data_IF_062519382523
#
_entry.id   IF_062519382523
#
_cell.length_a   1.000
_cell.length_b   1.000
_cell.length_c   1.000
_cell.angle_alpha   90.00
_cell.angle_beta   90.00
_cell.angle_gamma   90.00
#
_symmetry.space_group_name_H-M   'P 1'
#
loop_
_entity.id
_entity.type
_entity.pdbx_description
1 polymer ?
#
# COMPACT_ATOMS: atom_id res chain seq x y z
N UNK A 1 7.83 -5.84 15.24
CA UNK A 1 8.23 -5.34 13.73
C UNK A 1 6.54 -4.07 13.68
N UNK A 2 5.70 -4.48 13.92
CA UNK A 2 4.94 -3.77 14.31
C UNK A 2 4.45 -2.23 14.22
N UNK A 3 5.16 -1.48 15.37
CA UNK A 3 4.97 -0.23 15.27
C UNK A 3 5.96 0.51 14.29
N UNK A 4 6.84 0.33 13.15
CA UNK A 4 6.96 0.59 12.29
C UNK A 4 6.19 1.29 11.07
N UNK A 5 5.52 -0.09 10.63
CA UNK A 5 4.23 0.15 9.79
C UNK A 5 3.32 0.54 10.42
N UNK A 6 3.06 1.31 11.25
CA UNK A 6 1.76 2.20 12.40
C UNK A 6 2.49 3.31 11.54
N UNK A 7 4.01 3.78 12.17
CA UNK A 7 4.51 5.08 11.42
C UNK A 7 4.44 5.38 9.72
N UNK A 8 4.65 3.75 9.37
CA UNK A 8 4.67 4.27 8.13
C UNK A 8 3.00 4.71 7.38
N UNK A 9 2.22 4.06 7.70
CA UNK A 9 0.69 4.18 7.73
C UNK A 9 0.45 5.75 7.93
N UNK A 10 1.14 5.94 8.92
CA UNK A 10 0.67 7.50 9.41
C UNK A 10 1.27 8.57 8.67
N UNK A 11 2.30 7.97 7.87
CA UNK A 11 2.96 9.15 7.26
C UNK A 11 2.14 9.33 5.74
N UNK A 12 2.29 7.81 5.12
CA UNK A 12 1.17 7.69 3.84
C UNK A 12 -0.46 8.42 3.82
N UNK A 13 -0.60 8.28 5.37
CA UNK A 13 -2.05 8.98 5.42
C UNK A 13 -1.87 10.75 5.40
N UNK A 14 -1.13 10.72 6.41
CA UNK A 14 -0.72 12.39 6.42
C UNK A 14 -0.07 13.30 4.81
N UNK A 15 0.40 12.48 4.35
CA UNK A 15 1.12 12.64 2.86
C UNK A 15 -0.12 13.07 1.94
N UNK A 16 -1.12 12.16 2.00
CA UNK A 16 -2.53 11.88 1.17
C UNK A 16 -3.17 12.95 1.14
N UNK A 17 -2.93 13.33 2.64
CA UNK A 17 -4.22 14.12 3.10
C UNK A 17 -3.84 16.05 2.86
N UNK A 18 -2.47 15.77 3.04
CA UNK A 18 -2.27 16.89 3.09
C UNK A 18 -1.91 17.69 1.07
N UNK A 19 -1.81 16.16 0.38
CA UNK A 19 -1.73 16.41 -1.13
C UNK A 19 -3.17 16.46 -1.86
N UNK A 20 -3.87 16.01 -1.04
CA UNK A 20 -5.33 16.66 -0.75
C UNK A 20 -5.99 17.94 -0.73
N UNK A 21 -5.35 18.35 0.26
CA UNK A 21 -5.68 19.56 0.84
C UNK A 21 -4.83 21.24 0.07
N UNK A 22 -3.78 20.50 -0.72
CA UNK A 22 -3.02 21.79 -1.75
C UNK A 22 -3.92 21.46 -3.13
N UNK A 23 -4.25 20.59 -3.39
CA UNK A 23 -4.51 20.44 -5.00
C UNK A 23 -6.23 20.34 -5.11
N UNK A 24 -6.59 20.18 -3.86
CA UNK A 24 -8.47 20.38 -3.57
C UNK A 24 -8.81 19.28 -4.63
N UNK A 25 -9.82 19.85 -5.37
CA UNK A 25 -10.20 18.68 -6.07
C UNK A 25 -9.94 18.64 -7.82
N UNK A 26 -8.82 19.49 -7.74
CA UNK A 26 -8.04 18.91 -9.04
C UNK A 26 -7.66 17.76 -9.22
N UNK A 27 -7.39 17.12 -8.26
CA UNK A 27 -7.00 15.66 -8.26
C UNK A 27 -7.95 14.88 -8.63
N UNK A 28 -9.21 15.38 -8.09
CA UNK A 28 -10.71 14.24 -9.19
C UNK A 28 -11.19 15.10 -10.41
N UNK A 29 -10.17 15.66 -10.83
CA UNK A 29 -10.59 16.09 -12.31
C UNK A 29 -10.30 14.89 -13.31
N UNK A 30 -9.43 13.87 -13.37
CA UNK A 30 -9.53 12.49 -13.69
C UNK A 30 -9.74 11.47 -12.95
N UNK A 31 -10.57 10.20 -13.16
CA UNK A 31 -10.66 9.04 -12.86
C UNK A 31 -9.30 8.57 -11.98
N UNK A 32 -8.82 8.33 -12.75
CA UNK A 32 -7.51 7.83 -12.45
C UNK A 32 -6.70 8.45 -11.31
N UNK A 33 -6.53 9.89 -11.54
CA UNK A 33 -6.06 10.50 -10.24
C UNK A 33 -6.81 10.00 -8.67
N UNK A 34 -8.10 10.00 -8.98
CA UNK A 34 -9.16 9.68 -7.77
C UNK A 34 -9.03 8.33 -7.48
N UNK A 35 -8.55 7.37 -8.31
CA UNK A 35 -8.30 6.14 -8.22
C UNK A 35 -7.15 5.85 -7.14
N UNK A 36 -6.10 6.21 -8.04
CA UNK A 36 -4.86 6.42 -7.53
C UNK A 36 -4.90 6.79 -5.84
N UNK A 37 -5.19 8.23 -5.82
CA UNK A 37 -5.46 8.48 -4.43
C UNK A 37 -6.12 7.50 -3.26
N UNK A 38 -7.59 7.04 -3.93
CA UNK A 38 -7.99 6.08 -2.91
C UNK A 38 -7.38 5.02 -2.60
N UNK A 39 -6.97 4.60 -3.37
CA UNK A 39 -6.21 3.44 -3.40
C UNK A 39 -4.70 3.36 -2.49
N UNK A 40 -3.76 4.42 -2.91
CA UNK A 40 -3.35 4.95 -1.55
C UNK A 40 -3.47 5.46 -0.56
N UNK A 41 -4.65 5.98 -0.01
CA UNK A 41 -5.42 6.45 1.21
C UNK A 41 -5.46 4.90 1.43
N UNK A 42 -6.10 3.85 1.29
CA UNK A 42 -6.33 2.49 1.36
C UNK A 42 -5.42 2.00 1.99
N UNK A 43 -4.16 2.12 1.27
CA UNK A 43 -2.70 1.65 1.57
C UNK A 43 -2.75 1.70 2.74
N UNK A 44 -2.34 2.76 3.28
CA UNK A 44 -1.94 3.90 4.55
C UNK A 44 -3.05 3.73 5.45
N UNK A 45 -4.66 3.44 4.78
CA UNK A 45 -5.20 3.00 6.30
C UNK A 45 -4.37 1.19 7.07
N UNK A 46 -4.55 0.50 5.92
CA UNK A 46 -4.27 -1.06 5.96
C UNK A 46 -3.07 -0.98 6.71
N UNK A 47 -1.81 -0.35 6.51
CA UNK A 47 -0.86 -0.47 7.60
C UNK A 47 -0.83 0.15 8.69
N UNK A 48 -1.87 0.92 8.99
CA UNK A 48 -1.69 2.21 10.41
C UNK A 48 -3.10 0.29 11.27
N UNK A 49 -3.81 0.10 10.87
CA UNK A 49 -4.71 -1.12 10.91
C UNK A 49 -3.49 -2.47 11.90
N UNK A 50 -2.62 -2.72 10.64
CA UNK A 50 -1.84 -3.91 10.85
C UNK A 50 -1.07 -3.34 12.02
N UNK A 51 -0.67 -2.38 12.84
CA UNK A 51 0.11 -1.56 13.46
C UNK A 51 -0.68 -1.76 15.03
N UNK A 52 -1.83 -1.75 14.98
CA UNK A 52 -2.28 -1.93 15.94
C UNK A 52 -3.27 -3.42 16.87
N UNK A 53 -3.85 -3.46 17.89
CA UNK A 53 -4.40 -4.67 18.34
C UNK A 53 -6.05 -4.61 17.90
N UNK A 54 -6.58 -4.36 16.94
CA UNK A 54 -7.96 -4.63 16.64
C UNK A 54 -9.14 -5.51 16.73
N UNK A 55 -10.27 -5.78 16.61
CA UNK A 55 -10.99 -6.89 16.37
C UNK A 55 -10.70 -7.75 15.02
N UNK A 56 -10.05 -6.76 13.71
CA UNK A 56 -9.65 -7.53 12.48
C UNK A 56 -8.37 -7.97 12.17
N UNK A 57 -7.71 -7.66 13.51
CA UNK A 57 -5.94 -8.15 13.31
C UNK A 57 -6.15 -9.27 14.12
N UNK A 58 -7.00 -9.30 15.44
CA UNK A 58 -6.77 -10.38 15.94
C UNK A 58 -7.88 -11.61 15.60
N UNK A 59 -8.45 -11.49 14.80
CA UNK A 59 -9.58 -12.28 13.74
C UNK A 59 -8.95 -12.68 12.41
N UNK A 60 -7.78 -12.28 12.12
CA UNK A 60 -7.16 -12.55 10.67
C UNK A 60 -5.95 -12.28 10.80
N UNK A 61 -5.22 -12.18 11.44
CA UNK A 61 -3.44 -11.66 11.89
C UNK A 61 -3.10 -10.46 11.21
N UNK A 62 -2.27 -9.90 12.27
CA UNK A 62 -1.99 -8.41 11.77
C UNK A 62 -1.55 -8.47 10.50
N UNK A 63 -0.36 -9.70 10.34
CA UNK A 63 0.93 -10.03 8.91
C UNK A 63 -0.33 -9.55 7.52
N UNK A 64 -1.19 -10.79 7.87
CA UNK A 64 -2.17 -10.16 6.74
C UNK A 64 -2.87 -9.32 6.41
N UNK A 65 -2.95 -8.49 7.21
CA UNK A 65 -3.74 -7.29 6.31
C UNK A 65 -2.79 -6.31 6.47
N UNK A 66 -1.32 -6.89 6.80
CA UNK A 66 -0.22 -5.81 5.99
C UNK A 66 0.29 -6.42 4.83
N UNK A 67 0.44 -7.28 4.30
CA UNK A 67 0.17 -8.38 3.19
C UNK A 67 -0.65 -7.63 2.39
N UNK A 68 -1.65 -7.63 2.80
CA UNK A 68 -2.67 -7.12 1.70
C UNK A 68 -2.42 -5.64 1.68
N UNK A 69 -2.03 -4.68 2.20
CA UNK A 69 -1.75 -3.16 2.10
C UNK A 69 -0.45 -3.36 1.09
N UNK A 70 0.56 -4.22 0.90
CA UNK A 70 1.31 -4.75 0.33
C UNK A 70 0.64 -4.94 -1.22
N UNK A 71 -0.23 -6.18 -1.40
CA UNK A 71 -0.86 -6.66 -2.56
C UNK A 71 -1.07 -4.98 -3.26
N UNK A 72 -2.04 -4.47 -2.02
CA UNK A 72 -2.89 -2.98 -2.67
C UNK A 72 -1.93 -1.56 -3.25
N UNK A 73 -1.20 -1.65 -2.76
CA UNK A 73 0.35 -0.76 -3.54
C UNK A 73 1.17 -1.33 -4.70
N UNK A 74 0.41 -2.84 -4.96
CA UNK A 74 1.70 -3.15 -6.51
C UNK A 74 0.22 -3.02 -7.37
N UNK A 75 -1.05 -3.30 -6.44
CA UNK A 75 -2.18 -2.81 -7.65
C UNK A 75 -2.17 -1.63 -8.11
N UNK A 76 -1.64 -0.56 -6.97
CA UNK A 76 -1.78 0.51 -7.34
C UNK A 76 -0.85 1.64 -8.56
N UNK A 77 0.51 0.92 -8.26
CA UNK A 77 1.38 0.95 -9.30
C UNK A 77 1.39 0.06 -10.59
N UNK A 78 0.35 -0.97 -10.52
CA UNK A 78 0.13 -1.77 -11.84
C UNK A 78 -1.19 -0.33 -12.23
N UNK A 79 -1.91 -0.23 -11.77
CA UNK A 79 -2.67 0.73 -12.60
C UNK A 79 -2.36 2.10 -13.03
N UNK A 80 -1.40 2.78 -12.22
CA UNK A 80 -0.48 3.85 -12.35
C UNK A 80 0.00 3.39 -14.33
N UNK A 81 0.95 2.37 -13.88
CA UNK A 81 1.55 1.68 -15.45
C UNK A 81 0.38 1.66 -16.38
N UNK A 82 -1.02 1.42 -16.47
CA UNK A 82 -1.89 0.81 -17.29
C UNK A 82 -2.30 2.33 -18.15
N UNK A 83 -2.69 3.10 -16.86
CA UNK A 83 -3.15 4.72 -17.37
C UNK A 83 -2.23 5.29 -17.90
N UNK A 84 -1.23 5.54 -17.26
CA UNK A 84 0.10 6.67 -17.69
C UNK A 84 1.23 5.79 -18.80
N UNK A 85 0.66 4.77 -19.62
CA UNK A 85 1.47 4.15 -20.74
C UNK A 85 2.21 5.18 -21.57
N UNK A 86 1.06 5.90 -22.01
CA UNK A 86 1.16 6.85 -23.02
C UNK A 86 2.29 7.86 -23.19
N UNK A 87 2.16 8.47 -21.44
CA UNK A 87 2.89 9.72 -21.40
C UNK A 87 4.19 9.63 -20.45
N UNK A 88 4.46 8.37 -19.85
CA UNK A 88 5.97 7.71 -18.53
C UNK A 88 7.39 7.36 -20.18
N UNK A 89 7.00 6.66 -20.75
CA UNK A 89 7.92 6.16 -21.62
C UNK A 89 8.37 4.61 -20.97
N UNK A 90 8.92 3.94 -22.26
CA UNK A 90 9.57 2.21 -21.71
C UNK A 90 10.25 2.99 -19.74
N UNK A 91 10.97 3.02 -19.81
CA UNK A 91 11.92 3.44 -18.35
C UNK A 91 11.09 3.24 -17.19
N UNK A 92 10.28 4.25 -17.27
CA UNK A 92 9.28 4.49 -15.84
C UNK A 92 7.85 3.39 -16.28
N UNK A 93 7.83 2.85 -17.26
CA UNK A 93 6.67 1.68 -17.57
C UNK A 93 7.47 0.19 -16.81
N UNK A 94 8.85 0.17 -16.86
CA UNK A 94 9.96 -0.93 -16.49
C UNK A 94 9.68 -1.05 -14.52
N UNK A 95 10.35 0.21 -14.44
CA UNK A 95 10.46 0.42 -13.27
C UNK A 95 9.23 0.37 -11.83
N UNK A 96 8.22 0.85 -12.63
CA UNK A 96 6.54 0.75 -12.27
C UNK A 96 6.63 -0.37 -11.96
N UNK A 97 6.23 -1.37 -12.88
CA UNK A 97 5.73 -3.10 -13.14
C UNK A 97 6.75 -3.61 -11.90
N UNK A 98 8.11 -3.65 -11.95
CA UNK A 98 9.04 -4.46 -11.54
C UNK A 98 9.03 -3.89 -9.86
N UNK A 99 8.64 -2.86 -9.73
CA UNK A 99 7.83 -2.45 -8.20
C UNK A 99 6.79 -2.58 -7.87
N UNK A 100 5.89 -2.46 -8.66
CA UNK A 100 3.97 -3.41 -8.94
C UNK A 100 4.82 -4.94 -8.68
N UNK A 101 5.65 -5.94 -9.18
CA UNK A 101 5.87 -6.77 -8.99
C UNK A 101 6.58 -7.68 -7.27
N UNK A 102 7.41 -6.32 -6.99
CA UNK A 102 8.19 -6.38 -5.60
C UNK A 102 6.69 -6.81 -4.88
N UNK A 103 5.97 -5.66 -4.93
CA UNK A 103 5.30 -5.55 -3.70
C UNK A 103 4.33 -6.30 -3.50
N UNK A 104 3.90 -6.38 -4.43
CA UNK A 104 2.75 -7.99 -4.85
C UNK A 104 3.24 -8.94 -4.02
N UNK A 105 4.70 -9.21 -4.68
CA UNK A 105 5.21 -10.42 -4.12
C UNK A 105 5.29 -10.48 -2.70
N UNK A 106 6.24 -9.16 -1.92
CA UNK A 106 6.36 -8.99 -0.30
C UNK A 106 4.88 -9.63 -0.06
N UNK A 107 3.67 -8.83 -0.61
CA UNK A 107 2.63 -9.13 0.29
C UNK A 107 1.65 -10.25 -0.15
N UNK A 108 2.06 -11.09 -0.66
CA UNK A 108 1.45 -12.41 -0.89
C UNK A 108 2.66 -13.43 0.10
N UNK A 109 3.72 -12.93 0.24
CA UNK A 109 4.46 -13.94 1.41
C UNK A 109 4.23 -13.39 2.60
N UNK A 110 3.91 -12.04 2.89
CA UNK A 110 3.76 -11.38 4.10
C UNK A 110 2.84 -12.40 4.66
N UNK A 111 1.43 -12.14 3.77
CA UNK A 111 0.16 -12.90 4.31
C UNK A 111 0.30 -14.57 4.50
N UNK A 112 1.36 -15.05 4.03
CA UNK A 112 1.27 -16.83 3.81
C UNK A 112 2.48 -16.48 4.79
N UNK A 113 2.41 -16.07 6.09
CA UNK A 113 3.15 -15.95 7.05
C UNK A 113 4.98 -15.85 6.72
N UNK A 114 5.06 -15.15 5.83
CA UNK A 114 6.35 -14.84 5.53
C UNK A 114 7.73 -15.47 5.46
N UNK A 115 8.01 -16.92 4.79
CA UNK A 115 9.11 -17.77 4.74
C UNK A 115 9.90 -16.80 4.10
N UNK A 116 10.28 -15.78 3.19
CA UNK A 116 11.13 -15.12 2.27
C UNK A 116 11.69 -13.90 3.17
N UNK A 117 10.71 -13.13 4.32
CA UNK A 117 11.05 -12.64 4.92
C UNK A 117 11.03 -12.26 6.81
N UNK A 118 11.01 -13.77 6.88
CA UNK A 118 11.17 -14.05 8.37
C UNK A 118 10.19 -13.34 9.37
N UNK A 119 8.74 -13.20 8.95
CA UNK A 119 7.56 -12.86 9.67
C UNK A 119 7.32 -13.66 11.01
N UNK A 120 7.52 -13.13 12.12
CA UNK A 120 6.72 -13.62 13.19
C UNK A 120 5.38 -13.78 13.49
N UNK A 121 4.76 -13.99 13.07
CA UNK A 121 2.97 -13.89 13.18
C UNK A 121 2.55 -14.01 14.68
N UNK A 122 3.74 -14.45 15.53
CA UNK A 122 2.98 -14.88 17.26
C UNK A 122 3.88 -13.51 17.84
N UNK A 123 4.72 -12.56 16.90
CA UNK A 123 5.45 -11.57 17.38
C UNK A 123 4.49 -10.60 18.24
N UNK A 124 3.89 -10.99 19.86
CA UNK A 124 2.96 -10.19 20.82
C UNK A 124 4.36 -8.71 21.39
N UNK A 125 3.45 -7.46 20.97
CA UNK A 125 4.73 -6.60 21.61
C UNK A 125 4.82 -6.36 23.08
#
# INVERSE_FOLDING_TARGET
MRRGFRWFGYTIVAVMAGLFALSGFSLSGSTEGLVGFAGLLAVGVLFVLAGFETPLTRRFGWHRILGLGFVMMGVVNLLTVLFSWADGGLLYAVATLSLAGLFAFMGFDIARDGPHFDIDPDETI
#
